data_IF_428416937179
#
_entry.id   IF_428416937179
#
_cell.length_a   1.000
_cell.length_b   1.000
_cell.length_c   1.000
_cell.angle_alpha   90.00
_cell.angle_beta   90.00
_cell.angle_gamma   90.00
#
_symmetry.space_group_name_H-M   'P 1'
#
loop_
_entity.id
_entity.type
_entity.pdbx_description
1 polymer ?
#
# COMPACT_ATOMS: atom_id res chain seq x y z
N UNK A 1 2.81 13.38 15.21
CA UNK A 1 2.81 12.25 14.32
C UNK A 1 1.75 11.42 13.69
N UNK A 2 1.23 12.28 13.03
CA UNK A 2 -0.36 11.90 11.95
C UNK A 2 -0.30 11.64 10.70
N UNK A 3 -1.00 10.97 9.85
CA UNK A 3 -1.20 10.46 8.46
C UNK A 3 -1.29 11.92 7.78
N UNK A 4 -1.08 12.21 7.20
CA UNK A 4 -1.29 13.11 5.99
C UNK A 4 -1.75 12.79 4.58
N UNK A 5 -0.65 11.80 3.76
CA UNK A 5 -0.76 11.74 2.48
C UNK A 5 -0.76 10.12 2.57
N UNK A 6 -1.08 9.25 1.89
CA UNK A 6 -0.90 7.95 1.00
C UNK A 6 -0.86 7.81 -0.19
N UNK A 7 0.10 7.67 -1.24
CA UNK A 7 0.46 7.74 -2.12
C UNK A 7 0.67 6.19 -2.76
N UNK A 8 0.77 5.92 -3.79
CA UNK A 8 1.09 4.72 -4.68
C UNK A 8 1.61 4.76 -5.86
N UNK A 9 2.74 4.36 -5.73
CA UNK A 9 3.72 4.59 -7.09
C UNK A 9 4.25 3.26 -7.51
N UNK A 10 3.68 2.89 -8.47
CA UNK A 10 3.81 1.45 -9.22
C UNK A 10 5.39 1.66 -10.32
N UNK A 11 5.90 0.41 -9.75
CA UNK A 11 7.03 0.46 -10.42
C UNK A 11 6.95 -0.14 -12.12
N UNK A 12 7.70 0.50 -12.79
CA UNK A 12 7.74 -0.02 -14.16
C UNK A 12 9.29 -0.18 -14.71
N UNK A 13 9.42 0.00 -16.03
CA UNK A 13 10.56 -0.08 -16.89
C UNK A 13 11.79 -1.03 -16.45
N UNK A 14 11.84 -1.86 -15.36
CA UNK A 14 13.02 -2.87 -15.15
C UNK A 14 12.59 -4.46 -14.72
N UNK A 15 10.67 -4.51 -15.21
CA UNK A 15 10.25 -5.69 -14.37
C UNK A 15 11.24 -7.19 -15.14
N UNK A 16 11.54 -7.36 -13.73
CA UNK A 16 12.42 -8.85 -14.40
C UNK A 16 11.59 -10.14 -14.83
N UNK A 17 12.04 -10.86 -15.73
CA UNK A 17 11.41 -11.93 -16.02
C UNK A 17 11.51 -13.33 -14.71
N UNK A 18 9.91 -12.75 -14.00
CA UNK A 18 9.76 -13.87 -12.52
C UNK A 18 9.47 -15.65 -13.13
N UNK A 19 10.01 -15.92 -14.15
CA UNK A 19 9.56 -16.81 -15.14
C UNK A 19 8.32 -18.04 -15.36
N UNK A 20 7.63 -16.78 -15.37
CA UNK A 20 5.86 -17.25 -15.96
C UNK A 20 6.07 -17.82 -17.14
N UNK A 21 4.89 -18.57 -17.69
CA UNK A 21 4.80 -19.26 -19.07
C UNK A 21 4.76 -18.18 -20.14
N UNK A 22 4.63 -16.85 -19.75
CA UNK A 22 3.93 -16.09 -20.87
C UNK A 22 4.85 -14.73 -20.74
N UNK A 23 5.93 -14.82 -19.82
CA UNK A 23 7.21 -13.96 -19.30
C UNK A 23 6.44 -12.79 -19.17
N UNK A 24 7.50 -11.70 -18.94
CA UNK A 24 7.00 -9.59 -17.93
C UNK A 24 7.52 -9.55 -19.63
N UNK A 25 7.21 -7.76 -19.90
CA UNK A 25 7.93 -7.16 -20.32
C UNK A 25 8.67 -5.99 -19.48
N UNK A 26 9.83 -5.32 -19.86
CA UNK A 26 10.01 -4.60 -18.39
C UNK A 26 9.03 -3.08 -17.73
N UNK A 27 8.30 -2.91 -18.71
CA UNK A 27 7.19 -1.71 -18.68
C UNK A 27 5.37 -2.53 -18.08
N UNK A 28 5.87 -4.35 -17.59
CA UNK A 28 4.44 -4.75 -16.90
C UNK A 28 4.64 -4.08 -15.45
N UNK A 29 3.79 -3.49 -15.01
CA UNK A 29 3.74 -2.95 -13.56
C UNK A 29 3.09 -4.39 -12.24
N UNK A 30 4.10 -5.03 -11.98
CA UNK A 30 3.98 -6.14 -10.65
C UNK A 30 4.30 -5.99 -9.69
N UNK A 31 4.52 -4.85 -9.21
CA UNK A 31 5.07 -4.42 -7.70
C UNK A 31 4.82 -3.05 -7.39
N UNK A 32 4.10 -2.73 -6.36
CA UNK A 32 3.81 -1.14 -6.28
C UNK A 32 4.43 -0.70 -4.84
N UNK A 33 5.24 0.46 -5.12
CA UNK A 33 5.26 1.08 -3.41
C UNK A 33 4.14 1.56 -2.64
N UNK A 34 3.98 2.22 -1.55
CA UNK A 34 3.10 2.95 -0.79
C UNK A 34 4.14 3.88 0.21
N UNK A 35 3.68 5.39 -0.12
CA UNK A 35 4.15 6.37 0.26
C UNK A 35 3.35 6.87 1.46
N UNK A 36 4.02 6.94 2.53
CA UNK A 36 3.05 7.53 3.58
C UNK A 36 4.14 8.88 4.19
N UNK A 37 3.16 10.16 4.36
CA UNK A 37 3.66 11.18 4.51
C UNK A 37 2.89 11.85 6.01
N UNK A 38 3.67 12.23 7.06
CA UNK A 38 2.65 12.78 8.52
C UNK A 38 2.75 14.26 8.06
N UNK A 39 2.14 14.55 9.26
CA UNK A 39 2.19 16.12 9.51
C UNK A 39 3.29 16.94 10.17
N UNK A 40 4.25 15.78 10.49
CA UNK A 40 5.65 16.50 10.79
C UNK A 40 6.62 16.31 9.80
N UNK A 41 6.05 15.88 8.56
CA UNK A 41 7.14 15.68 7.65
C UNK A 41 7.71 14.60 7.64
N UNK A 42 7.63 13.45 8.39
CA UNK A 42 8.30 11.89 8.22
C UNK A 42 7.53 11.37 7.41
N UNK A 43 8.55 10.50 6.43
CA UNK A 43 8.07 9.40 5.12
C UNK A 43 8.40 8.03 5.64
N UNK A 44 7.41 7.57 5.55
CA UNK A 44 8.02 6.13 5.16
C UNK A 44 7.63 5.07 4.02
N UNK A 45 8.10 4.17 3.74
CA UNK A 45 7.98 3.49 2.41
C UNK A 45 7.28 1.62 2.70
N UNK A 46 6.51 1.20 2.07
CA UNK A 46 6.46 0.00 1.79
C UNK A 46 6.13 -0.60 0.66
N UNK A 47 5.89 -1.48 0.53
CA UNK A 47 5.62 -2.38 -0.58
C UNK A 47 4.52 -3.07 -0.64
N UNK A 48 3.46 -3.43 -2.26
CA UNK A 48 2.85 -4.52 -2.49
C UNK A 48 3.28 -5.12 -3.87
N UNK A 49 3.36 -7.04 -3.46
CA UNK A 49 3.18 -7.62 -4.51
C UNK A 49 1.68 -7.47 -5.38
N UNK A 50 1.70 -6.33 -6.26
CA UNK A 50 0.40 -6.24 -7.22
C UNK A 50 0.37 -4.93 -7.73
N UNK A 51 0.29 -4.67 -8.99
CA UNK A 51 -0.42 -3.72 -9.83
C UNK A 51 -0.88 -2.23 -9.14
N UNK A 52 -0.16 -1.16 -9.99
CA UNK A 52 -0.74 0.31 -9.23
C UNK A 52 -1.96 0.45 -9.38
N UNK A 53 -2.79 0.19 -10.52
CA UNK A 53 -4.09 -0.37 -10.73
C UNK A 53 -5.22 -0.72 -9.47
N UNK A 54 -4.44 -1.92 -9.21
CA UNK A 54 -5.01 -2.98 -8.13
C UNK A 54 -4.96 -1.75 -6.64
N UNK A 55 -3.83 -1.53 -6.54
CA UNK A 55 -3.18 -0.78 -4.89
C UNK A 55 -4.08 1.03 -5.01
N UNK A 56 -3.79 1.37 -6.59
CA UNK A 56 -4.88 2.70 -6.34
C UNK A 56 -6.64 2.30 -5.79
N UNK A 57 -7.00 1.86 -6.07
CA UNK A 57 -8.03 1.11 -5.74
C UNK A 57 -8.54 0.69 -4.80
N UNK A 58 -7.73 0.18 -4.36
CA UNK A 58 -7.38 -0.13 -2.31
C UNK A 58 -7.33 0.78 -1.93
N UNK A 59 -6.44 2.07 -2.02
CA UNK A 59 -6.26 2.89 -1.14
C UNK A 59 -7.51 3.72 -1.62
N UNK A 60 -8.19 4.27 -2.88
CA UNK A 60 -9.63 4.85 -2.93
C UNK A 60 -10.74 4.60 -1.85
N UNK A 61 -10.61 3.80 -1.03
CA UNK A 61 -11.58 2.77 -0.44
C UNK A 61 -10.78 2.70 1.09
N UNK A 62 -9.26 3.21 1.30
CA UNK A 62 -8.37 2.91 2.79
C UNK A 62 -8.06 4.26 3.40
N UNK A 63 -7.95 5.36 2.59
CA UNK A 63 -7.60 6.76 2.63
C UNK A 63 -7.96 7.34 3.56
N UNK A 64 -9.94 7.35 3.42
CA UNK A 64 -10.63 8.05 4.41
C UNK A 64 -10.62 7.23 5.40
N UNK A 65 -9.72 6.26 5.26
CA UNK A 65 -10.17 5.77 7.23
C UNK A 65 -8.16 5.82 7.50
N UNK A 66 -7.57 6.43 6.82
CA UNK A 66 -6.35 6.49 7.28
C UNK A 66 -5.83 7.99 7.53
N UNK A 67 -7.05 8.77 6.80
CA UNK A 67 -6.26 10.43 7.55
C UNK A 67 -6.56 10.87 8.48
N UNK A 68 -5.34 11.66 9.30
CA UNK A 68 -5.15 12.00 10.69
C UNK A 68 -5.09 10.90 11.86
N UNK A 69 -4.86 9.32 11.18
CA UNK A 69 -4.82 8.63 12.66
C UNK A 69 -3.03 8.72 13.05
N UNK A 70 -2.95 7.58 13.77
CA UNK A 70 -1.19 7.79 14.38
C UNK A 70 -0.74 6.96 13.20
N UNK A 71 0.34 7.67 13.23
CA UNK A 71 1.73 6.76 12.41
C UNK A 71 2.47 5.94 13.07
N UNK A 72 2.27 6.33 14.40
CA UNK A 72 3.11 5.11 15.57
C UNK A 72 2.32 4.09 15.89
N UNK A 73 1.15 3.69 15.56
CA UNK A 73 0.22 2.81 16.04
C UNK A 73 0.35 1.77 14.57
N UNK A 74 1.03 0.98 14.11
CA UNK A 74 0.92 0.45 12.96
C UNK A 74 0.39 -0.80 13.20
N UNK A 75 0.32 -1.75 14.07
CA UNK A 75 -0.82 -2.69 14.50
C UNK A 75 -2.00 -2.41 14.80
N UNK A 76 -2.46 -1.11 15.06
CA UNK A 76 -3.89 -1.05 15.65
C UNK A 76 -4.38 -0.55 14.34
N UNK A 77 -3.61 0.52 13.94
CA UNK A 77 -3.98 1.58 12.56
C UNK A 77 -4.66 0.23 11.38
N UNK A 78 -3.49 -0.68 10.80
CA UNK A 78 -3.85 -1.88 10.15
C UNK A 78 -5.03 -2.77 10.24
N UNK A 79 -4.96 -2.99 11.78
CA UNK A 79 -6.59 -4.15 12.36
C UNK A 79 -7.59 -3.28 12.18
N UNK A 80 -7.10 -1.67 12.28
CA UNK A 80 -8.88 -1.25 11.88
C UNK A 80 -8.98 -1.05 10.54
N UNK A 81 -8.08 -0.83 9.58
CA UNK A 81 -8.39 -1.20 8.30
C UNK A 81 -9.03 -2.59 7.95
N UNK A 82 -8.44 -3.63 8.66
CA UNK A 82 -8.70 -5.07 8.02
C UNK A 82 -10.45 -5.19 8.77
N UNK A 83 -10.70 -4.52 9.64
CA UNK A 83 -12.32 -4.76 10.48
C UNK A 83 -12.75 -3.61 9.63
N UNK A 84 -12.58 -3.03 9.23
CA UNK A 84 -13.47 -1.33 7.97
C UNK A 84 -13.51 -2.04 7.13
N UNK A 85 -12.63 -3.04 6.59
CA UNK A 85 -12.76 -3.48 5.09
C UNK A 85 -13.52 -4.78 5.34
N UNK A 86 -13.51 -5.79 5.77
CA UNK A 86 -13.87 -7.10 6.24
C UNK A 86 -14.61 -7.75 5.10
N UNK A 87 -16.11 -6.87 4.66
CA UNK A 87 -16.49 -7.30 3.56
C UNK A 87 -16.16 -7.30 2.02
N UNK A 88 -15.25 -6.14 2.17
CA UNK A 88 -14.89 -5.57 0.91
C UNK A 88 -13.40 -6.07 0.46
N UNK A 89 -12.23 -6.67 1.25
CA UNK A 89 -11.39 -7.52 1.30
C UNK A 89 -10.82 -7.67 2.06
N UNK A 90 -11.03 -9.12 2.51
CA UNK A 90 -10.00 -10.07 3.35
C UNK A 90 -8.61 -10.63 3.02
N UNK A 91 -8.77 -10.28 1.50
CA UNK A 91 -7.01 -10.78 0.34
C UNK A 91 -7.52 -9.79 -0.64
N UNK A 92 -6.72 -10.25 -1.47
CA UNK A 92 -6.36 -9.48 -3.00
C UNK A 92 -6.06 -8.15 -2.63
N UNK A 93 -6.43 -7.44 -3.04
CA UNK A 93 -5.80 -6.09 -3.86
C UNK A 93 -6.05 -4.92 -2.11
N UNK A 94 -6.97 -5.38 -1.57
CA UNK A 94 -7.01 -4.31 -0.34
C UNK A 94 -6.37 -5.16 0.84
N UNK A 95 -6.14 -6.33 1.02
CA UNK A 95 -5.02 -6.75 2.09
C UNK A 95 -3.61 -6.45 1.67
N UNK A 96 -3.39 -7.24 0.08
CA UNK A 96 -1.94 -6.06 -0.35
C UNK A 96 -1.82 -5.34 0.02
N UNK A 97 -2.83 -3.47 -0.08
CA UNK A 97 -2.35 -2.55 0.40
C UNK A 97 -2.39 -2.16 1.65
N UNK A 98 -3.17 -2.85 2.82
CA UNK A 98 -2.87 -3.22 3.85
C UNK A 98 -1.58 -3.73 4.63
N UNK A 99 -0.96 -4.44 4.28
CA UNK A 99 0.19 -5.08 4.02
C UNK A 99 1.16 -3.79 4.00
N UNK A 100 0.96 -3.10 2.86
CA UNK A 100 2.17 -2.35 2.20
C UNK A 100 1.93 -1.05 3.36
N UNK A 101 0.61 -0.27 3.58
CA UNK A 101 0.71 0.06 4.54
C UNK A 101 1.48 0.16 5.91
N UNK A 102 0.80 -0.95 6.43
CA UNK A 102 1.77 -1.67 7.91
C UNK A 102 3.06 -1.36 7.37
N UNK A 103 3.95 -2.37 6.43
CA UNK A 103 5.65 -1.63 6.43
C UNK A 103 5.85 -0.25 6.56
N UNK A 104 4.98 1.14 5.49
CA UNK A 104 5.53 1.88 5.49
C UNK A 104 5.22 2.42 6.85
N UNK A 105 4.21 2.06 7.88
CA UNK A 105 4.40 2.74 9.03
C UNK A 105 4.85 2.26 10.33
N UNK A 106 5.69 1.29 9.88
CA UNK A 106 6.92 0.43 10.33
C UNK A 106 8.10 1.38 10.10
N UNK A 107 7.93 1.54 8.63
CA UNK A 107 9.48 2.54 8.17
C UNK A 107 9.50 3.92 8.85
N UNK A 108 8.35 4.55 9.19
CA UNK A 108 7.98 5.55 9.66
C UNK A 108 8.86 5.37 11.83
#
# INVERSE_FOLDING_TARGET
>A
MRIQTVEAIPLTGATVDGGWPQGHEPEENLHTLIEITTDEGITGVGSCFTSGTLVRGALELLTPLLKNESAVEPERVTEKLRRSSFWQGRGGSVEHAIAGIDIALWDI
#
